data_IF_721200727122
#
_entry.id   IF_721200727122
#
_cell.length_a   1.000
_cell.length_b   1.000
_cell.length_c   1.000
_cell.angle_alpha   90.00
_cell.angle_beta   90.00
_cell.angle_gamma   90.00
#
_symmetry.space_group_name_H-M   'P 1'
#
loop_
_entity.id
_entity.type
_entity.pdbx_description
1 polymer ?
#
# COMPACT_ATOMS: atom_id res chain seq x y z
N UNK A 1 8.15 25.30 -1.81
CA UNK A 1 6.51 25.49 -1.89
C UNK A 1 6.47 24.83 -2.89
N UNK A 2 6.51 23.51 -2.48
CA UNK A 2 5.60 22.34 -3.62
C UNK A 2 4.19 22.37 -3.20
N UNK A 3 3.30 22.20 -4.26
CA UNK A 3 1.82 21.94 -3.73
C UNK A 3 1.21 20.76 -3.37
N UNK A 4 0.25 20.32 -2.60
CA UNK A 4 -0.39 19.12 -1.67
C UNK A 4 -0.18 17.99 -2.64
N UNK A 5 0.22 17.99 -3.92
CA UNK A 5 -0.33 17.24 -5.31
C UNK A 5 1.41 16.71 -5.21
N UNK A 6 2.68 17.26 -5.24
CA UNK A 6 3.82 16.96 -5.28
C UNK A 6 4.18 16.21 -4.12
N UNK A 7 3.52 16.12 -2.93
CA UNK A 7 4.27 15.42 -2.07
C UNK A 7 3.94 14.00 -1.73
N UNK A 8 3.03 13.64 -2.56
CA UNK A 8 2.23 12.15 -2.64
C UNK A 8 1.91 11.27 -3.59
N UNK A 9 2.80 10.47 -4.40
CA UNK A 9 2.79 10.23 -5.78
C UNK A 9 1.74 9.29 -6.15
N UNK A 10 0.86 8.66 -4.87
CA UNK A 10 -0.45 7.91 -4.93
C UNK A 10 -1.73 8.36 -5.54
N UNK A 11 -1.75 10.30 -6.07
CA UNK A 11 -2.98 9.94 -6.44
C UNK A 11 -2.05 10.32 -7.70
N UNK A 12 -1.11 10.18 -8.59
CA UNK A 12 -0.91 10.11 -9.87
C UNK A 12 -0.44 9.27 -10.58
N UNK A 13 -0.14 8.19 -9.52
CA UNK A 13 0.35 6.34 -10.05
C UNK A 13 -0.50 6.19 -11.29
N UNK A 14 -1.45 6.21 -11.22
CA UNK A 14 -2.50 5.10 -12.35
C UNK A 14 -2.61 6.18 -13.72
N UNK A 15 -2.02 6.97 -13.85
CA UNK A 15 -2.45 8.12 -15.37
C UNK A 15 -1.07 7.39 -16.00
N UNK A 16 -0.04 7.16 -15.92
CA UNK A 16 1.52 6.77 -16.70
C UNK A 16 1.21 5.77 -17.53
N UNK A 17 0.07 4.52 -17.15
CA UNK A 17 0.53 3.14 -17.74
C UNK A 17 -0.12 3.33 -19.20
N UNK A 18 -1.76 4.17 -19.37
CA UNK A 18 -2.27 4.22 -20.40
C UNK A 18 -1.51 4.63 -22.26
N UNK A 19 -0.19 5.17 -21.60
CA UNK A 19 0.39 6.23 -22.78
C UNK A 19 1.46 4.90 -23.34
N UNK A 20 1.38 3.98 -23.51
CA UNK A 20 2.43 3.35 -24.51
C UNK A 20 1.69 2.10 -25.57
N UNK A 21 0.42 2.22 -25.27
CA UNK A 21 -0.17 1.56 -26.46
C UNK A 21 -0.02 1.94 -28.38
N UNK A 22 0.21 3.30 -28.28
CA UNK A 22 0.16 4.18 -29.54
C UNK A 22 1.24 4.62 -30.43
N UNK A 23 2.11 3.64 -30.18
CA UNK A 23 3.78 3.91 -30.06
C UNK A 23 4.42 2.50 -30.94
N UNK A 24 3.63 1.49 -31.61
CA UNK A 24 3.43 0.35 -31.68
C UNK A 24 3.52 0.16 -33.38
N UNK A 25 3.53 0.98 -34.04
CA UNK A 25 3.01 0.31 -35.55
C UNK A 25 4.12 1.46 -36.56
N UNK A 26 5.24 2.02 -36.10
CA UNK A 26 5.96 2.93 -37.01
C UNK A 26 7.48 2.33 -36.80
N UNK A 27 7.79 0.61 -36.48
CA UNK A 27 9.60 0.37 -36.62
C UNK A 27 9.63 -0.97 -36.92
N UNK A 28 9.02 -1.75 -37.85
CA UNK A 28 9.40 -3.05 -38.53
C UNK A 28 9.85 -3.14 -39.91
N UNK A 29 10.77 -2.52 -40.00
CA UNK A 29 11.60 -3.07 -40.96
C UNK A 29 12.99 -2.30 -40.75
N UNK A 30 14.51 -3.47 -40.35
CA UNK A 30 16.01 -2.93 -40.17
C UNK A 30 16.24 -3.68 -38.35
N UNK A 31 16.23 -4.48 -38.34
CA UNK A 31 17.15 -5.29 -37.20
C UNK A 31 17.54 -6.50 -37.26
N UNK A 32 17.12 -7.31 -38.15
CA UNK A 32 17.94 -8.50 -38.28
C UNK A 32 19.10 -8.43 -38.74
N UNK A 33 20.17 -9.54 -37.67
CA UNK A 33 21.53 -9.46 -38.11
C UNK A 33 22.26 -8.61 -37.25
N UNK A 34 22.02 -8.79 -35.69
CA UNK A 34 23.62 -9.28 -35.11
C UNK A 34 23.41 -9.14 -33.64
N UNK A 35 23.48 -10.33 -33.01
CA UNK A 35 23.37 -10.37 -31.78
C UNK A 35 22.02 -10.98 -31.35
N UNK A 36 22.33 -12.57 -30.90
CA UNK A 36 21.09 -13.25 -30.34
C UNK A 36 21.77 -12.62 -28.58
N UNK A 37 21.24 -11.14 -28.75
CA UNK A 37 20.55 -11.00 -27.08
C UNK A 37 19.80 -11.98 -26.83
N UNK A 38 19.65 -13.31 -26.62
CA UNK A 38 19.12 -14.06 -25.97
C UNK A 38 17.88 -13.15 -25.13
N UNK A 39 16.65 -12.82 -25.17
CA UNK A 39 15.85 -11.64 -24.28
C UNK A 39 16.56 -11.65 -23.12
N UNK A 40 16.57 -10.39 -22.15
CA UNK A 40 16.45 -10.57 -21.30
C UNK A 40 15.35 -11.35 -20.49
N UNK A 41 15.37 -11.97 -20.57
CA UNK A 41 14.07 -12.94 -19.46
C UNK A 41 13.82 -11.87 -18.25
N UNK A 42 13.39 -10.70 -18.42
CA UNK A 42 12.82 -10.37 -17.16
C UNK A 42 12.77 -11.40 -16.37
N UNK A 43 13.54 -11.65 -15.27
CA UNK A 43 13.40 -12.58 -14.55
C UNK A 43 12.41 -12.78 -13.49
N UNK A 44 12.28 -14.23 -14.05
CA UNK A 44 10.21 -15.07 -13.85
C UNK A 44 10.22 -14.71 -12.32
N UNK A 45 9.41 -13.33 -12.39
CA UNK A 45 8.30 -12.85 -10.86
C UNK A 45 7.80 -14.48 -10.77
N UNK A 46 8.24 -14.64 -9.40
CA UNK A 46 8.04 -16.39 -9.12
C UNK A 46 7.61 -15.87 -7.67
N UNK A 47 6.13 -15.57 -7.87
CA UNK A 47 4.84 -15.49 -7.00
C UNK A 47 4.97 -16.80 -6.11
N UNK A 48 5.74 -17.00 -4.76
CA UNK A 48 5.28 -18.28 -3.95
C UNK A 48 3.76 -17.78 -3.51
N UNK A 49 2.72 -18.50 -3.45
CA UNK A 49 1.48 -17.87 -2.34
C UNK A 49 2.31 -18.76 -1.14
N UNK A 50 2.50 -18.26 -0.33
CA UNK A 50 3.40 -18.66 0.76
C UNK A 50 2.09 -19.23 1.94
N UNK A 51 1.82 -20.39 0.78
CA UNK A 51 0.67 -21.05 1.75
C UNK A 51 1.03 -21.96 3.13
N UNK A 52 0.99 -20.68 4.16
CA UNK A 52 1.61 -21.69 5.73
C UNK A 52 -0.35 -21.43 6.01
N UNK A 53 -0.13 -22.47 7.16
CA UNK A 53 -1.39 -22.41 7.70
C UNK A 53 -1.41 -21.47 8.71
N UNK A 54 -0.63 -20.65 9.31
CA UNK A 54 -0.96 -18.97 9.55
C UNK A 54 -1.41 -17.86 8.79
N UNK A 55 -0.93 -18.03 7.01
CA UNK A 55 -0.98 -17.11 6.33
C UNK A 55 -1.31 -17.19 4.99
N UNK A 56 -2.97 -17.87 4.39
CA UNK A 56 -3.36 -18.23 3.12
C UNK A 56 -3.19 -17.06 2.02
N UNK A 57 -3.12 -15.83 2.56
CA UNK A 57 -2.64 -14.99 1.49
C UNK A 57 -1.67 -13.89 0.74
N UNK A 58 -0.12 -13.92 1.70
CA UNK A 58 0.24 -13.39 1.50
C UNK A 58 1.52 -13.41 0.15
N UNK A 59 1.51 -12.95 -1.15
CA UNK A 59 2.17 -13.75 -2.47
C UNK A 59 3.77 -12.64 -2.08
N UNK A 60 4.61 -13.63 -2.16
CA UNK A 60 6.12 -13.14 -1.64
C UNK A 60 7.06 -13.47 -3.20
N UNK A 61 7.52 -12.25 -3.53
CA UNK A 61 8.17 -12.24 -4.47
C UNK A 61 9.71 -12.34 -3.97
N UNK A 62 10.24 -13.42 -4.31
CA UNK A 62 11.80 -13.92 -3.51
C UNK A 62 13.09 -13.36 -4.65
N UNK A 63 12.81 -12.62 -6.08
CA UNK A 63 13.24 -12.12 -6.97
C UNK A 63 13.23 -10.84 -7.55
N UNK A 64 12.45 -10.28 -6.63
CA UNK A 64 12.11 -8.25 -6.84
C UNK A 64 11.98 -8.32 -8.59
N UNK A 65 12.01 -9.05 -9.61
CA UNK A 65 11.81 -8.10 -10.62
C UNK A 65 10.26 -8.36 -11.20
N UNK A 66 9.26 -8.24 -10.34
CA UNK A 66 7.93 -8.71 -10.47
C UNK A 66 7.49 -6.79 -10.54
N UNK A 67 8.13 -5.76 -9.98
CA UNK A 67 8.41 -4.09 -10.09
C UNK A 67 9.36 -3.79 -9.11
N UNK A 68 8.96 -2.33 -9.22
CA UNK A 68 10.22 -1.73 -8.13
C UNK A 68 9.53 -0.90 -7.13
N UNK A 69 10.31 -0.66 -6.13
CA UNK A 69 9.57 0.36 -5.07
C UNK A 69 10.43 1.88 -5.43
N UNK A 70 9.86 2.54 -5.61
CA UNK A 70 10.05 3.81 -5.86
C UNK A 70 9.76 4.89 -5.02
N UNK A 71 10.71 5.53 -4.70
CA UNK A 71 10.49 6.77 -3.67
C UNK A 71 10.29 5.76 -2.34
N UNK A 72 10.68 5.10 -1.35
CA UNK A 72 10.39 4.30 -0.21
C UNK A 72 9.12 3.51 -0.41
N UNK A 73 8.27 4.28 -0.87
CA UNK A 73 6.71 3.72 -0.59
C UNK A 73 6.19 3.41 -1.71
N UNK A 74 6.72 3.13 -2.91
CA UNK A 74 5.48 3.27 -4.25
C UNK A 74 5.91 1.78 -4.56
N UNK A 75 5.25 0.88 -4.66
CA UNK A 75 5.38 -0.24 -5.37
C UNK A 75 4.67 0.32 -7.04
N UNK A 76 5.54 -0.30 -7.78
CA UNK A 76 5.36 0.24 -9.46
C UNK A 76 5.65 -1.35 -9.82
N UNK A 77 4.14 -2.39 -9.91
CA UNK A 77 4.23 -3.58 -10.95
C UNK A 77 4.25 -3.22 -12.38
N UNK A 78 4.99 -4.32 -12.88
CA UNK A 78 4.47 -5.02 -14.48
C UNK A 78 3.19 -5.58 -14.92
N UNK A 79 2.38 -4.82 -15.33
CA UNK A 79 0.91 -5.00 -15.97
C UNK A 79 1.42 -6.90 -16.21
N UNK A 80 1.53 -7.59 -16.70
CA UNK A 80 1.66 -8.62 -16.96
C UNK A 80 2.00 -9.56 -15.49
N UNK A 81 2.15 -9.12 -14.31
CA UNK A 81 2.08 -9.58 -12.99
C UNK A 81 0.98 -9.40 -12.24
N UNK A 82 0.57 -8.37 -12.53
CA UNK A 82 -0.86 -7.21 -11.68
C UNK A 82 -1.80 -8.56 -11.73
N UNK A 83 -2.61 -9.07 -13.30
CA UNK A 83 -3.40 -10.04 -13.72
C UNK A 83 -3.08 -11.16 -13.20
N UNK A 84 -1.95 -11.53 -12.30
CA UNK A 84 -1.67 -13.31 -11.85
C UNK A 84 -1.87 -12.91 -10.71
N UNK A 85 -2.13 -12.06 -9.64
CA UNK A 85 -2.01 -12.00 -8.47
C UNK A 85 -3.29 -12.54 -7.94
N UNK A 86 -3.55 -13.14 -6.41
CA UNK A 86 -4.44 -13.24 -5.57
C UNK A 86 -5.73 -12.43 -5.22
N UNK A 87 -6.57 -12.12 -5.81
CA UNK A 87 -7.77 -11.11 -5.79
C UNK A 87 -8.63 -11.65 -4.65
N UNK A 88 -9.12 -11.28 -3.40
CA UNK A 88 -10.01 -11.31 -2.87
C UNK A 88 -11.04 -10.77 -3.29
N UNK A 89 -12.82 -10.82 -3.04
CA UNK A 89 -14.08 -10.23 -3.42
C UNK A 89 -14.07 -8.80 -3.42
N UNK A 90 -13.10 -7.83 -2.99
CA UNK A 90 -13.44 -6.39 -3.17
C UNK A 90 -12.25 -6.30 -3.95
N UNK A 91 -11.95 -6.96 -4.74
CA UNK A 91 -10.65 -6.34 -6.06
C UNK A 91 -9.53 -6.07 -5.44
N UNK A 92 -8.80 -6.56 -3.91
CA UNK A 92 -7.51 -6.14 -3.19
C UNK A 92 -6.92 -7.58 -3.39
N UNK A 93 -6.05 -7.50 -4.04
CA UNK A 93 -4.67 -8.47 -3.87
C UNK A 93 -3.49 -7.86 -2.23
N UNK A 94 -2.98 -8.52 -2.22
CA UNK A 94 -1.13 -7.86 -1.42
C UNK A 94 -0.10 -9.02 -1.48
N UNK A 95 0.84 -8.09 -2.05
CA UNK A 95 2.08 -8.60 -2.16
C UNK A 95 3.24 -8.24 -1.18
N UNK A 96 4.14 -8.82 -0.60
CA UNK A 96 5.52 -8.82 -0.17
C UNK A 96 6.79 -8.69 -1.23
N UNK A 97 7.13 -7.22 -0.87
CA UNK A 97 8.57 -7.27 -1.83
C UNK A 97 9.34 -6.08 -1.17
N UNK A 98 10.92 -7.02 -1.10
CA UNK A 98 11.99 -5.69 -0.06
C UNK A 98 11.56 -5.38 1.43
N UNK A 99 10.82 -6.52 2.33
CA UNK A 99 10.41 -6.04 3.71
C UNK A 99 9.56 -5.26 4.00
N UNK A 100 8.80 -5.04 2.55
CA UNK A 100 7.27 -4.45 2.51
C UNK A 100 6.45 -4.83 2.30
N UNK A 101 4.77 -4.75 2.89
CA UNK A 101 3.95 -5.63 2.41
C UNK A 101 2.98 -3.86 1.82
N UNK A 102 2.41 -4.13 0.64
CA UNK A 102 2.06 -3.63 -0.39
C UNK A 102 0.31 -4.41 -0.55
N UNK A 103 -0.74 -3.59 -0.63
CA UNK A 103 -2.13 -3.46 -1.12
C UNK A 103 -1.90 -3.31 -2.86
N UNK A 104 -2.57 -3.87 -3.14
CA UNK A 104 -2.81 -4.20 -5.25
C UNK A 104 -3.87 -4.54 -5.43
N UNK A 105 -4.32 -3.06 -6.45
CA UNK A 105 -5.48 -3.28 -6.90
C UNK A 105 -5.09 -3.79 -8.29
N UNK A 106 -6.64 -4.25 -9.44
CA UNK A 106 -6.35 -5.14 -10.52
C UNK A 106 -5.57 -3.91 -11.42
N UNK A 107 -6.50 -2.29 -11.06
CA UNK A 107 -5.95 -1.22 -11.69
C UNK A 107 -4.38 -0.79 -11.47
N UNK A 108 -3.45 -1.73 -10.98
CA UNK A 108 -2.14 -1.37 -10.80
C UNK A 108 -1.99 0.07 -9.57
N UNK A 109 -2.87 0.68 -8.89
CA UNK A 109 -3.09 0.92 -7.64
C UNK A 109 -2.07 0.36 -6.70
N UNK A 110 -1.21 0.83 -6.14
CA UNK A 110 -0.83 0.27 -4.88
C UNK A 110 -0.70 1.28 -3.73
N UNK A 111 -0.56 0.83 -2.52
CA UNK A 111 -0.43 1.63 -1.25
C UNK A 111 0.63 1.09 -0.27
N UNK A 112 1.10 1.11 0.83
CA UNK A 112 2.38 0.60 1.48
C UNK A 112 1.55 0.54 2.53
N UNK A 113 1.02 -0.50 3.12
CA UNK A 113 -0.01 -1.26 3.85
C UNK A 113 0.97 -1.08 4.97
N UNK A 114 0.62 -1.28 6.23
CA UNK A 114 0.76 -0.95 7.64
C UNK A 114 1.28 -2.80 7.65
N UNK A 115 2.21 -3.30 8.00
CA UNK A 115 2.63 -4.68 8.07
C UNK A 115 1.97 -5.09 9.62
N UNK A 116 0.75 -5.60 9.73
CA UNK A 116 0.28 -6.34 11.16
C UNK A 116 -0.04 -7.84 10.76
N UNK A 117 0.40 -8.38 11.98
CA UNK A 117 -0.04 -9.73 12.42
C UNK A 117 0.78 -10.79 10.77
N UNK A 118 0.34 -11.36 10.14
CA UNK A 118 0.94 -12.19 9.17
C UNK A 118 0.34 -11.17 7.59
N UNK A 119 0.30 -9.66 7.62
CA UNK A 119 0.06 -9.74 6.10
C UNK A 119 -0.09 -8.10 6.22
N UNK A 120 -0.66 -7.53 5.34
CA UNK A 120 -1.14 -5.91 5.39
C UNK A 120 -2.49 -5.99 6.50
N UNK A 121 -2.52 -4.74 7.06
CA UNK A 121 -3.46 -4.44 8.10
C UNK A 121 -4.74 -4.78 7.76
N UNK A 122 -5.73 -4.99 8.52
CA UNK A 122 -6.80 -5.15 7.76
C UNK A 122 -7.92 -3.84 7.77
N UNK A 123 -8.77 -3.53 6.91
CA UNK A 123 -9.89 -2.26 6.86
C UNK A 123 -10.55 -2.63 7.84
N UNK A 124 -10.62 -1.49 8.86
CA UNK A 124 -11.87 -1.47 9.85
C UNK A 124 -12.46 -0.21 9.79
N UNK A 125 -13.74 -0.06 9.96
CA UNK A 125 -14.90 0.52 9.05
C UNK A 125 -14.29 1.26 7.94
N UNK A 126 -14.01 0.67 7.10
CA UNK A 126 -13.49 0.39 5.75
C UNK A 126 -12.86 1.50 5.06
N UNK A 127 -11.53 1.70 6.46
CA UNK A 127 -9.87 2.96 6.12
C UNK A 127 -9.24 1.56 7.02
N UNK A 128 -7.95 1.59 6.15
CA UNK A 128 -6.71 1.07 6.60
C UNK A 128 -5.39 1.76 6.64
N UNK A 129 -5.06 1.16 7.57
CA UNK A 129 -3.29 2.41 7.67
C UNK A 129 -2.68 1.89 6.84
N UNK A 130 -2.04 2.93 6.16
CA UNK A 130 -1.19 3.04 5.07
C UNK A 130 0.93 3.79 5.87
N UNK A 131 1.01 3.37 5.37
CA UNK A 131 3.00 3.82 5.72
C UNK A 131 3.39 4.70 4.36
N UNK A 132 3.28 5.89 4.32
CA UNK A 132 4.43 7.16 3.61
C UNK A 132 5.36 7.74 3.80
N UNK A 133 6.56 7.95 3.78
CA UNK A 133 7.39 8.42 3.95
C UNK A 133 7.88 8.15 5.70
N UNK A 134 7.68 7.09 6.20
CA UNK A 134 7.69 6.53 7.85
C UNK A 134 6.72 7.01 8.37
N UNK A 135 5.58 7.91 7.80
CA UNK A 135 4.40 8.46 8.55
C UNK A 135 3.56 7.29 8.61
N UNK A 136 2.26 7.47 9.59
CA UNK A 136 0.68 6.85 9.09
C UNK A 136 0.29 7.55 8.75
N UNK A 137 -0.64 6.75 7.55
CA UNK A 137 -1.86 7.45 7.57
C UNK A 137 -3.12 6.49 6.88
N UNK A 138 -4.12 6.97 6.30
CA UNK A 138 -5.33 6.10 6.44
C UNK A 138 -5.83 5.96 4.43
N UNK A 139 -6.27 4.61 3.94
CA UNK A 139 -6.73 4.90 2.48
C UNK A 139 -7.83 3.94 2.61
N UNK A 140 -8.67 4.11 1.64
CA UNK A 140 -10.05 3.28 1.86
C UNK A 140 -10.17 1.90 0.98
N UNK A 141 -10.85 1.33 0.57
CA UNK A 141 -10.73 0.17 -0.17
C UNK A 141 -10.19 0.14 -1.61
N UNK A 142 -10.60 1.57 -2.33
CA UNK A 142 -10.16 1.38 -3.29
C UNK A 142 -8.97 2.01 -3.67
N UNK A 143 -8.30 1.88 -2.23
CA UNK A 143 -6.42 2.77 -2.24
C UNK A 143 -6.41 4.34 -2.50
N UNK A 144 -7.97 4.77 -1.90
CA UNK A 144 -7.91 6.21 -1.89
C UNK A 144 -7.02 7.06 -1.22
N UNK A 145 -6.42 7.89 -0.93
CA UNK A 145 -5.79 8.64 0.93
C UNK A 145 -7.11 9.32 1.19
N UNK A 146 -7.25 9.50 2.19
CA UNK A 146 -8.66 9.57 3.03
C UNK A 146 -7.65 10.84 4.11
N UNK A 147 -6.64 9.58 4.59
CA UNK A 147 -6.28 10.93 5.58
C UNK A 147 -4.33 10.61 5.37
N UNK A 148 -4.37 11.63 5.36
CA UNK A 148 -2.85 11.76 4.66
C UNK A 148 -1.42 11.32 5.63
N UNK A 149 -0.31 10.89 5.04
CA UNK A 149 0.45 10.45 6.12
C UNK A 149 0.86 11.35 7.24
N UNK A 150 0.96 11.69 8.23
CA UNK A 150 1.28 12.82 9.11
C UNK A 150 1.76 12.42 10.42
N UNK A 151 0.90 11.20 11.03
CA UNK A 151 1.19 10.65 11.99
C UNK A 151 2.95 10.02 12.34
N UNK A 152 3.60 9.90 13.26
CA UNK A 152 3.94 8.90 13.79
C UNK A 152 3.41 7.32 14.64
N UNK A 153 2.20 7.74 14.87
CA UNK A 153 1.45 6.18 15.18
C UNK A 153 0.36 6.51 14.80
N UNK A 154 -0.60 5.54 14.28
CA UNK A 154 -2.06 6.04 14.31
C UNK A 154 -2.52 4.29 14.77
N UNK A 155 -3.54 4.27 15.29
CA UNK A 155 -4.59 2.74 16.09
C UNK A 155 -5.30 2.70 14.39
N UNK A 156 -5.97 1.33 14.56
CA UNK A 156 -6.76 1.60 13.52
C UNK A 156 -8.14 2.38 14.48
N UNK A 157 -9.31 2.24 13.05
CA UNK A 157 -10.49 2.87 13.68
C UNK A 157 -11.58 2.19 14.65
N UNK A 158 -12.02 3.08 15.71
CA UNK A 158 -12.65 1.85 16.19
C UNK A 158 -14.01 3.04 17.13
N UNK A 159 -15.47 2.30 16.80
CA UNK A 159 -16.27 3.83 16.90
C UNK A 159 -16.22 4.81 16.61
N UNK A 160 -15.67 4.98 14.91
CA UNK A 160 -15.52 6.50 14.47
C UNK A 160 -14.21 7.07 14.83
N UNK A 161 -13.36 6.56 15.15
CA UNK A 161 -12.38 7.33 16.25
C UNK A 161 -10.43 6.39 16.01
N UNK A 162 -9.83 7.05 15.86
CA UNK A 162 -8.21 6.74 15.78
C UNK A 162 -7.79 7.33 16.87
N UNK A 163 -6.93 6.96 17.59
CA UNK A 163 -5.91 7.35 17.84
C UNK A 163 -4.59 7.90 17.59
N UNK A 164 -4.28 9.11 17.53
CA UNK A 164 -3.11 9.69 16.54
C UNK A 164 -1.39 10.35 17.40
N UNK A 165 -0.35 9.99 16.99
CA UNK A 165 0.86 11.08 17.63
C UNK A 165 1.15 11.63 16.78
N UNK A 166 2.02 12.75 17.48
CA UNK A 166 2.80 13.61 16.11
C UNK A 166 3.99 13.88 17.28
N UNK A 167 5.34 13.47 17.64
CA UNK A 167 6.04 13.29 18.35
C UNK A 167 5.62 12.63 19.74
N UNK A 168 5.52 13.74 20.71
CA UNK A 168 4.99 13.13 22.25
C UNK A 168 3.34 13.60 22.54
N UNK A 169 3.16 14.30 21.36
CA UNK A 169 1.71 14.08 21.29
C UNK A 169 0.40 14.04 21.19
N UNK A 170 -0.24 13.50 21.67
CA UNK A 170 -1.65 12.15 21.52
C UNK A 170 -2.75 13.25 20.90
N UNK A 171 -3.57 12.80 20.08
CA UNK A 171 -5.07 13.05 19.88
C UNK A 171 -5.96 12.26 19.32
N UNK A 172 -7.03 12.18 18.88
CA UNK A 172 -8.26 11.86 18.39
C UNK A 172 -8.56 12.45 16.96
N UNK A 173 -8.71 11.66 15.79
CA UNK A 173 -9.46 11.95 14.74
C UNK A 173 -10.56 10.68 14.38
N UNK A 174 -11.44 11.68 13.74
CA UNK A 174 -12.93 10.88 13.06
C UNK A 174 -11.93 10.36 11.78
N UNK A 175 -13.08 10.00 10.93
CA UNK A 175 -12.81 8.87 9.98
C UNK A 175 -12.83 9.64 8.83
N UNK A 176 -12.71 11.01 8.97
CA UNK A 176 -12.39 12.41 7.59
C UNK A 176 -10.76 12.77 7.96
N UNK A 177 -10.14 12.51 9.22
CA UNK A 177 -8.94 12.99 9.97
C UNK A 177 -9.51 14.13 10.41
N UNK A 178 -10.44 14.55 10.87
CA UNK A 178 -10.26 15.95 11.47
C UNK A 178 -10.67 15.14 13.31
N UNK A 179 -10.08 16.38 13.78
CA UNK A 179 -9.76 16.44 15.27
C UNK A 179 -10.93 16.35 16.12
N UNK A 180 -11.25 15.26 16.67
CA UNK A 180 -12.28 15.21 17.78
C UNK A 180 -11.79 16.16 19.28
N UNK A 181 -12.76 17.45 18.88
CA UNK A 181 -12.08 18.38 19.83
C UNK A 181 -12.86 17.92 21.11
N UNK A 182 -11.77 18.21 22.67
CA UNK A 182 -12.05 17.94 23.34
C UNK A 182 -11.37 16.46 24.35
N UNK A 183 -10.55 15.91 23.58
CA UNK A 183 -9.66 14.70 23.82
C UNK A 183 -8.86 15.29 24.24
N UNK A 184 -8.22 15.33 25.84
CA UNK A 184 -6.80 15.35 26.48
C UNK A 184 -6.85 13.74 27.15
N UNK A 185 -5.68 13.25 26.66
CA UNK A 185 -5.22 12.13 27.18
C UNK A 185 -4.01 11.83 27.52
N UNK A 186 -4.09 11.36 28.98
CA UNK A 186 -3.21 11.42 30.37
C UNK A 186 -2.44 9.88 29.51
N UNK A 187 -1.12 9.49 30.04
CA UNK A 187 -0.47 8.70 29.19
C UNK A 187 -1.00 7.34 29.99
N UNK A 188 -1.64 7.41 30.52
CA UNK A 188 -2.08 6.06 31.18
C UNK A 188 -3.40 5.65 30.57
N UNK A 189 -3.91 6.60 30.08
CA UNK A 189 -5.52 6.78 29.68
C UNK A 189 -4.99 5.83 28.14
N UNK A 190 -3.82 6.69 27.56
CA UNK A 190 -3.46 6.32 26.03
C UNK A 190 -2.90 4.54 26.45
N UNK A 191 -2.23 4.10 27.41
CA UNK A 191 -1.94 3.21 27.79
C UNK A 191 -3.26 1.60 27.80
N UNK A 192 -4.18 2.58 28.41
CA UNK A 192 -5.20 1.58 28.66
C UNK A 192 -6.31 1.23 27.49
N UNK A 193 -6.42 2.60 26.33
CA UNK A 193 -6.50 2.53 25.07
C UNK A 193 -6.24 1.70 23.97
N UNK A 194 -5.04 1.48 24.14
CA UNK A 194 -4.00 0.79 23.59
C UNK A 194 -3.92 -1.04 24.08
N UNK A 195 -4.30 -0.92 25.21
CA UNK A 195 -4.40 -2.41 25.70
C UNK A 195 -5.73 -2.87 25.70
N UNK A 196 -6.37 -1.65 24.96
CA UNK A 196 -8.53 -2.45 25.87
C UNK A 196 -7.99 -2.78 23.73
N UNK A 197 -8.03 -2.62 22.89
CA UNK A 197 -7.83 -2.58 21.07
C UNK A 197 -8.80 -3.87 20.99
N UNK A 198 -9.64 -4.36 21.69
CA UNK A 198 -10.69 -5.52 21.42
C UNK A 198 -11.66 -4.80 20.17
N UNK A 199 -11.23 -3.72 19.49
CA UNK A 199 -12.17 -3.61 18.71
C UNK A 199 -12.04 -4.44 16.87
N UNK A 200 -10.56 -5.40 17.05
CA UNK A 200 -10.05 -5.71 15.93
C UNK A 200 -11.11 -7.21 15.58
N UNK A 201 -11.69 -7.08 16.23
CA UNK A 201 -12.44 -8.48 16.48
C UNK A 201 -14.10 -8.62 16.66
N UNK A 202 -14.75 -7.78 16.42
CA UNK A 202 -16.32 -7.40 16.74
C UNK A 202 -16.69 -7.65 15.28
#
# INVERSE_FOLDING_TARGET
MGTPAELYPYARAVQVYRRLESVKTLALSLLVILGFAQGLTAGECLYISRLTPENPYLEVSPQGDCGEVRDEDILVMYPEHIDRLHYGENGLGSVYIEGKVFYVLQNGTTARAHYFDNGPDYFVEGLARVISQGKFGFVDVELNVVIQAEYDFASPFCGGVALVRIGDAWGAIDRSGEAVHQVEFTEEEIRTLLDDYHCQHR
#
